data_IF_514149642291
#
_entry.id   IF_514149642291
#
_cell.length_a   1.000
_cell.length_b   1.000
_cell.length_c   1.000
_cell.angle_alpha   90.00
_cell.angle_beta   90.00
_cell.angle_gamma   90.00
#
_symmetry.space_group_name_H-M   'P 1'
#
loop_
_entity.id
_entity.type
_entity.pdbx_description
1 polymer ?
#
# COMPACT_ATOMS: atom_id res chain seq x y z
N UNK A 1 -21.70 -19.15 17.73
CA UNK A 1 -20.50 -19.43 18.52
C UNK A 1 -19.29 -18.22 17.81
N UNK A 2 -19.13 -17.11 18.77
CA UNK A 2 -18.62 -15.70 18.34
C UNK A 2 -17.11 -16.15 17.88
N UNK A 3 -16.73 -15.78 16.52
CA UNK A 3 -15.47 -16.81 16.60
C UNK A 3 -14.26 -15.72 17.16
N UNK A 4 -12.99 -15.89 17.32
CA UNK A 4 -12.13 -14.91 17.80
C UNK A 4 -10.50 -15.51 17.29
N UNK A 5 -9.98 -14.74 16.92
CA UNK A 5 -8.38 -14.83 16.23
C UNK A 5 -7.65 -13.91 17.22
N UNK A 6 -6.40 -14.38 17.21
CA UNK A 6 -5.17 -13.83 18.70
C UNK A 6 -4.72 -12.55 17.57
N UNK A 7 -4.50 -11.32 18.21
CA UNK A 7 -4.20 -10.21 17.49
C UNK A 7 -2.66 -11.00 16.95
N UNK A 8 -1.59 -11.67 17.32
CA UNK A 8 -0.80 -12.42 16.63
C UNK A 8 -0.85 -13.03 15.23
N UNK A 9 -2.07 -13.45 14.87
CA UNK A 9 -1.93 -14.27 13.71
C UNK A 9 -2.35 -13.07 12.57
N UNK A 10 -3.24 -11.41 12.97
CA UNK A 10 -3.41 -10.86 12.44
C UNK A 10 -2.45 -9.86 12.25
N UNK A 11 -1.58 -10.08 12.86
CA UNK A 11 -0.10 -9.04 13.06
C UNK A 11 0.83 -9.56 12.48
N UNK A 12 0.81 -11.24 12.07
CA UNK A 12 1.89 -12.01 11.25
C UNK A 12 1.15 -11.73 9.45
N UNK A 13 0.10 -11.43 9.06
CA UNK A 13 -0.65 -11.08 8.26
C UNK A 13 0.12 -9.64 7.83
N UNK A 14 -0.08 -8.76 8.10
CA UNK A 14 0.51 -7.34 8.40
C UNK A 14 2.02 -6.98 8.30
N UNK A 15 2.97 -8.16 8.82
CA UNK A 15 3.99 -8.00 9.09
C UNK A 15 4.27 -8.56 7.52
N UNK A 16 3.78 -9.15 6.88
CA UNK A 16 4.15 -9.86 5.71
C UNK A 16 4.07 -8.50 4.34
N UNK A 17 3.26 -7.71 4.81
CA UNK A 17 3.36 -6.28 4.16
C UNK A 17 4.43 -5.36 4.70
N UNK A 18 4.08 -5.42 5.90
CA UNK A 18 5.58 -4.13 6.78
C UNK A 18 7.00 -4.69 6.07
N UNK A 19 7.60 -6.36 5.87
CA UNK A 19 8.96 -6.55 5.87
C UNK A 19 8.79 -6.70 4.26
N UNK A 20 7.99 -6.99 3.45
CA UNK A 20 8.23 -7.29 2.00
C UNK A 20 7.68 -6.10 1.34
N UNK A 21 7.16 -5.46 1.52
CA UNK A 21 6.56 -4.00 0.96
C UNK A 21 8.05 -3.03 0.90
N UNK A 22 8.40 -3.06 -0.15
CA UNK A 22 9.68 -2.06 -1.01
C UNK A 22 9.67 -0.99 -2.02
N UNK A 23 7.76 -1.12 -2.15
CA UNK A 23 7.86 0.46 -3.57
C UNK A 23 6.10 0.33 -3.25
N UNK A 24 5.51 1.57 -2.69
CA UNK A 24 4.36 2.29 -3.54
C UNK A 24 4.45 2.49 -5.01
N UNK A 25 3.44 2.16 -5.85
CA UNK A 25 2.97 2.57 -6.91
C UNK A 25 1.92 3.20 -7.45
N UNK A 26 1.41 4.52 -7.89
CA UNK A 26 0.19 5.18 -8.03
C UNK A 26 0.03 4.91 -9.87
N UNK A 27 -1.07 4.15 -10.18
CA UNK A 27 -1.91 3.62 -11.12
C UNK A 27 -2.88 4.16 -11.81
N UNK A 28 -3.07 4.72 -12.69
CA UNK A 28 -4.22 4.76 -13.40
C UNK A 28 -5.43 4.09 -13.55
N UNK A 29 -5.01 2.78 -13.35
CA UNK A 29 -6.08 1.65 -12.94
C UNK A 29 -5.75 0.96 -12.29
N UNK A 30 -6.83 -0.49 -11.94
CA UNK A 30 -6.18 -2.14 -11.37
C UNK A 30 -5.36 -2.44 -11.74
N UNK A 31 -3.95 -3.18 -11.16
CA UNK A 31 -3.36 -4.25 -12.59
C UNK A 31 -3.87 -5.28 -12.28
N UNK A 32 -3.57 -5.61 -13.45
CA UNK A 32 -3.92 -7.08 -13.61
C UNK A 32 -2.79 -8.09 -13.19
N UNK A 33 -1.37 -7.64 -13.81
CA UNK A 33 -0.14 -8.45 -13.01
C UNK A 33 0.75 -7.46 -12.58
N UNK A 34 2.12 -7.92 -11.71
CA UNK A 34 2.92 -7.32 -10.81
C UNK A 34 3.63 -6.19 -12.25
N UNK A 35 4.02 -7.19 -13.06
CA UNK A 35 4.73 -5.89 -13.83
C UNK A 35 3.81 -4.52 -14.66
N UNK A 36 2.35 -4.91 -14.80
CA UNK A 36 1.77 -3.71 -14.94
C UNK A 36 1.77 -2.97 -13.98
N UNK A 37 1.94 -3.04 -12.87
CA UNK A 37 2.07 -2.03 -11.60
C UNK A 37 3.68 -1.79 -11.01
N UNK A 38 4.36 -2.47 -11.43
CA UNK A 38 6.10 -2.03 -11.46
C UNK A 38 6.41 -1.29 -12.13
N UNK A 39 6.18 -1.26 -13.56
CA UNK A 39 6.83 -0.98 -14.96
C UNK A 39 5.98 -0.59 -15.86
N UNK A 40 4.76 -0.82 -15.69
CA UNK A 40 3.93 -0.94 -16.43
C UNK A 40 3.57 0.90 -17.21
N UNK A 41 2.76 0.95 -18.00
CA UNK A 41 1.88 2.39 -18.85
C UNK A 41 1.47 2.78 -17.36
N UNK A 42 0.29 1.88 -16.61
CA UNK A 42 -0.36 2.56 -16.10
C UNK A 42 0.41 3.24 -14.93
N UNK A 43 1.43 3.02 -14.71
CA UNK A 43 2.25 3.56 -13.35
C UNK A 43 2.53 5.16 -13.65
N UNK A 44 1.98 6.20 -12.38
CA UNK A 44 2.27 7.27 -12.86
C UNK A 44 3.50 8.18 -11.51
N UNK A 45 3.60 7.09 -10.90
CA UNK A 45 4.57 7.83 -9.81
C UNK A 45 5.03 6.64 -9.10
N UNK A 46 6.16 6.39 -8.17
CA UNK A 46 6.96 5.26 -7.31
C UNK A 46 7.47 5.60 -6.58
N UNK A 47 7.39 5.39 -4.82
CA UNK A 47 7.98 5.56 -4.06
C UNK A 47 8.32 4.29 -3.75
N UNK A 48 9.82 4.44 -2.97
CA UNK A 48 10.08 3.62 -2.22
C UNK A 48 10.00 3.44 -0.81
N UNK A 49 10.05 2.09 -0.39
CA UNK A 49 9.29 2.19 1.17
C UNK A 49 10.03 1.27 1.91
N UNK A 50 10.24 1.41 3.30
CA UNK A 50 10.76 0.63 3.97
C UNK A 50 10.17 0.00 5.33
N UNK A 51 10.12 -0.88 5.84
CA UNK A 51 9.76 -1.52 6.92
C UNK A 51 9.58 -0.58 8.31
N UNK A 52 10.15 0.24 8.43
CA UNK A 52 10.39 1.60 9.21
C UNK A 52 9.06 2.65 9.14
N UNK A 53 8.85 2.90 7.63
CA UNK A 53 7.49 3.46 7.28
C UNK A 53 5.50 2.97 7.57
N UNK A 54 5.94 1.61 8.50
CA UNK A 54 4.99 0.94 8.31
C UNK A 54 4.71 0.68 10.38
N UNK A 55 3.90 1.06 10.75
CA UNK A 55 3.36 0.82 11.92
C UNK A 55 1.99 0.08 12.47
N UNK A 56 2.14 -1.28 12.97
CA UNK A 56 1.19 -1.54 13.68
C UNK A 56 0.60 -1.29 14.96
N UNK A 57 -0.90 -0.98 14.93
CA UNK A 57 -1.28 -0.86 15.91
C UNK A 57 -3.05 -1.83 16.08
N UNK A 58 -3.67 -1.25 17.45
CA UNK A 58 -5.10 -2.23 17.02
C UNK A 58 -6.41 -1.55 16.72
N UNK A 59 -6.81 -2.14 15.88
CA UNK A 59 -8.12 -1.95 14.57
C UNK A 59 -8.33 -0.44 15.92
N UNK A 60 -9.49 0.16 14.84
CA UNK A 60 -9.82 1.51 15.00
C UNK A 60 -11.37 1.24 16.23
N UNK A 61 -12.06 -0.43 15.91
CA UNK A 61 -13.03 -0.61 16.73
C UNK A 61 -12.78 -2.46 16.97
N UNK A 62 -12.08 -3.21 15.81
CA UNK A 62 -11.97 -4.27 16.28
C UNK A 62 -10.64 -4.47 15.43
N UNK A 63 -10.09 -6.12 15.52
CA UNK A 63 -8.98 -6.12 14.89
C UNK A 63 -7.38 -5.52 14.79
N UNK A 64 -7.01 -5.44 14.15
CA UNK A 64 -5.81 -4.26 13.78
C UNK A 64 -5.67 -3.86 12.87
N UNK A 65 -4.71 -3.23 12.70
CA UNK A 65 -4.55 -1.89 11.75
C UNK A 65 -2.58 -1.81 11.20
N UNK A 66 -2.49 -1.63 9.65
CA UNK A 66 -1.36 -1.14 8.80
C UNK A 66 -0.78 0.48 9.04
N UNK A 67 -0.42 1.10 9.73
CA UNK A 67 -0.46 2.20 8.98
C UNK A 67 0.92 2.90 8.17
N UNK A 68 0.81 3.25 7.35
CA UNK A 68 1.40 3.91 6.41
C UNK A 68 1.85 5.34 6.41
N UNK A 69 2.88 5.61 7.10
CA UNK A 69 3.63 6.59 7.26
C UNK A 69 3.46 8.06 5.80
N UNK A 70 3.16 9.02 5.95
CA UNK A 70 3.64 9.76 4.86
C UNK A 70 5.11 10.18 4.10
N UNK A 71 4.78 9.85 2.86
CA UNK A 71 6.27 9.69 2.11
C UNK A 71 5.95 10.97 0.56
N UNK A 72 7.32 11.74 0.97
CA UNK A 72 7.14 12.01 -0.63
C UNK A 72 7.38 11.65 -1.82
N UNK A 73 7.28 11.49 -2.61
CA UNK A 73 7.29 11.27 -4.22
C UNK A 73 7.53 11.80 -5.24
N UNK A 74 8.12 11.37 -6.54
CA UNK A 74 8.17 12.05 -7.81
C UNK A 74 7.25 11.54 -8.85
N UNK A 75 5.92 12.82 -9.57
CA UNK A 75 5.46 11.45 -10.29
C UNK A 75 6.69 11.51 -11.55
N UNK A 76 6.36 10.35 -12.18
CA UNK A 76 7.02 9.97 -13.02
C UNK A 76 6.59 10.42 -15.01
N UNK A 77 5.47 10.63 -14.45
CA UNK A 77 3.87 10.88 -15.67
C UNK A 77 3.04 11.40 -15.32
N UNK A 78 2.41 12.72 -16.00
CA UNK A 78 1.40 13.13 -15.87
C UNK A 78 -0.39 12.58 -15.96
N UNK A 79 -0.98 12.49 -14.52
CA UNK A 79 -2.23 12.09 -15.07
C UNK A 79 -3.00 11.14 -13.03
N UNK A 80 -4.25 11.54 -13.70
CA UNK A 80 -5.19 11.03 -12.18
C UNK A 80 -4.74 9.51 -11.86
N UNK A 81 -4.41 9.54 -10.94
CA UNK A 81 -3.67 7.51 -9.80
C UNK A 81 -5.26 7.01 -9.48
N UNK A 82 -5.88 5.99 -10.02
CA UNK A 82 -7.32 5.99 -9.34
C UNK A 82 -7.07 4.50 -8.55
N UNK A 83 -5.52 3.99 -8.26
CA UNK A 83 -5.07 2.90 -7.43
C UNK A 83 -3.90 3.05 -7.32
N UNK A 84 -3.92 2.71 -5.58
CA UNK A 84 -2.23 2.70 -4.76
C UNK A 84 -2.42 1.12 -5.10
N UNK A 85 -0.96 0.87 -4.68
CA UNK A 85 -0.47 -0.83 -5.35
C UNK A 85 0.98 -0.84 -4.27
N UNK A 86 0.96 -1.50 -3.28
CA UNK A 86 1.94 -1.91 -2.81
C UNK A 86 2.90 -3.10 -3.16
N UNK A 87 3.92 -3.07 -3.67
CA UNK A 87 4.61 -4.38 -3.89
C UNK A 87 5.52 -4.58 -3.49
N UNK A 88 5.86 -5.98 -3.67
CA UNK A 88 7.24 -6.40 -3.42
C UNK A 88 8.40 -6.97 -4.85
N UNK A 89 8.95 -6.00 -4.93
CA UNK A 89 9.65 -6.14 -5.80
C UNK A 89 10.78 -7.46 -6.28
N UNK A 90 11.55 -7.99 -5.10
CA UNK A 90 12.08 -9.14 -4.59
C UNK A 90 11.16 -10.33 -5.12
N UNK A 91 10.04 -10.64 -4.76
CA UNK A 91 9.20 -11.85 -4.64
C UNK A 91 8.04 -11.52 -5.86
N UNK A 92 8.16 -10.39 -6.32
CA UNK A 92 7.49 -10.21 -7.75
C UNK A 92 5.69 -10.67 -7.11
N UNK A 93 5.52 -9.82 -6.12
CA UNK A 93 4.11 -9.91 -5.49
C UNK A 93 3.87 -8.17 -5.55
N UNK A 94 1.99 -8.07 -5.66
CA UNK A 94 1.37 -7.46 -5.03
C UNK A 94 0.42 -8.17 -3.99
N UNK A 95 0.72 -6.81 -2.69
CA UNK A 95 0.50 -7.35 -1.43
C UNK A 95 -0.47 -6.40 -0.90
N UNK A 96 -0.70 -5.37 -1.42
CA UNK A 96 -2.28 -4.46 -1.20
C UNK A 96 -2.62 -3.50 -2.22
N UNK A 97 -3.87 -3.54 -2.53
CA UNK A 97 -4.18 -2.59 -3.08
C UNK A 97 -5.29 -1.60 -2.84
N UNK A 98 -5.59 -0.10 -2.94
CA UNK A 98 -6.57 0.90 -2.02
C UNK A 98 -6.74 1.64 -3.55
N UNK A 99 -8.15 1.72 -3.66
CA UNK A 99 -8.39 2.78 -4.41
C UNK A 99 -7.89 4.35 -3.65
N UNK A 100 -7.80 5.19 -4.94
CA UNK A 100 -6.95 6.87 -4.43
C UNK A 100 -7.33 7.56 -5.78
N UNK A 101 -7.41 8.68 -5.40
CA UNK A 101 -7.66 9.74 -6.56
C UNK A 101 -6.61 10.94 -6.38
N UNK A 102 -5.47 10.38 -6.96
CA UNK A 102 -4.00 11.71 -6.49
C UNK A 102 -4.40 12.09 -8.16
N UNK A 103 -3.60 13.42 -8.27
CA UNK A 103 -3.61 13.95 -9.32
C UNK A 103 -1.65 14.05 -9.09
N UNK A 104 -1.01 13.25 -10.18
CA UNK A 104 0.20 13.23 -9.99
C UNK A 104 0.80 13.90 -11.30
N UNK A 105 1.59 15.08 -11.52
CA UNK A 105 2.43 15.73 -12.40
C UNK A 105 3.83 15.13 -12.87
N UNK A 106 4.07 14.76 -13.98
CA UNK A 106 5.79 14.81 -14.28
C UNK A 106 6.30 15.74 -13.84
N UNK A 107 7.60 15.35 -13.20
CA UNK A 107 8.77 15.80 -12.28
C UNK A 107 8.40 17.05 -11.77
N UNK A 108 7.47 16.86 -10.89
CA UNK A 108 6.70 17.14 -9.65
C UNK A 108 6.98 16.33 -8.98
N UNK A 109 6.96 17.27 -7.46
CA UNK A 109 7.14 16.88 -6.09
C UNK A 109 5.41 16.60 -5.67
N UNK A 110 5.17 15.21 -5.08
CA UNK A 110 4.02 15.12 -4.25
C UNK A 110 4.45 14.32 -3.01
N UNK A 111 3.11 14.60 -2.25
CA UNK A 111 3.48 13.60 -0.60
C UNK A 111 2.07 12.80 -0.83
N UNK A 112 2.08 11.62 0.00
CA UNK A 112 1.15 10.61 -0.33
C UNK A 112 1.33 10.81 1.59
N UNK A 113 0.02 10.97 1.51
CA UNK A 113 -0.67 11.37 3.16
C UNK A 113 -0.52 10.03 3.51
N UNK A 114 -0.80 10.05 4.89
CA UNK A 114 -0.52 8.55 5.52
C UNK A 114 -1.56 7.99 5.74
N UNK A 115 -2.23 6.76 5.46
CA UNK A 115 -3.21 6.04 5.10
C UNK A 115 -3.23 4.81 6.50
N UNK A 116 -3.98 4.20 6.17
CA UNK A 116 -4.72 3.15 7.47
C UNK A 116 -5.08 1.85 6.30
N UNK A 117 -4.19 0.45 6.68
CA UNK A 117 -5.24 -0.63 6.22
C UNK A 117 -6.05 -1.21 7.69
N UNK A 118 -6.81 -2.01 7.56
CA UNK A 118 -7.68 -2.65 8.99
C UNK A 118 -7.98 -3.98 8.22
N UNK A 119 -7.53 -4.87 9.15
CA UNK A 119 -8.01 -6.42 8.98
C UNK A 119 -9.04 -6.48 10.62
N UNK A 120 -10.40 -6.46 9.95
CA UNK A 120 -11.41 -6.88 11.04
C UNK A 120 -11.65 -8.12 11.96
N UNK A 121 -11.55 -7.84 13.08
CA UNK A 121 -11.99 -9.67 13.71
C UNK A 121 -13.09 -10.21 13.09
N UNK A 122 -13.17 -11.89 12.96
CA UNK A 122 -14.40 -12.13 12.14
C UNK A 122 -15.44 -12.15 13.43
N UNK A 123 -16.82 -11.83 12.47
CA UNK A 123 -18.06 -11.76 13.38
C UNK A 123 -19.07 -13.32 12.77
#
# INVERSE_FOLDING_TARGET
MAKTVHNDVLDAAFNVVKNSCDKITLLTGQPATFADANTGVLVLASITMAPADFTLADGDVSGRKLTVAEKAGTGSASGTAAVLAMLDTVGSRILYTTDGNFTVTNAQAFTLQSFKAEIADPA
#
